data_IF_704009370630
#
_entry.id   IF_704009370630
#
_cell.length_a   1.000
_cell.length_b   1.000
_cell.length_c   1.000
_cell.angle_alpha   90.00
_cell.angle_beta   90.00
_cell.angle_gamma   90.00
#
_symmetry.space_group_name_H-M   'P 1'
#
loop_
_entity.id
_entity.type
_entity.pdbx_description
1 polymer ?
#
# COMPACT_ATOMS: atom_id res chain seq x y z
N UNK A 1 23.89 15.12 8.26
CA UNK A 1 23.30 13.39 7.46
C UNK A 1 22.10 13.63 7.84
N UNK A 2 21.50 14.45 9.16
CA UNK A 2 20.37 13.88 10.15
C UNK A 2 19.11 14.00 9.51
N UNK A 3 19.09 14.95 8.66
CA UNK A 3 17.68 15.73 8.54
C UNK A 3 16.38 14.67 7.87
N UNK A 4 16.74 14.10 7.22
CA UNK A 4 16.08 12.89 5.90
C UNK A 4 15.62 11.55 7.23
N UNK A 5 16.06 11.74 8.16
CA UNK A 5 15.69 10.18 9.04
C UNK A 5 14.61 10.71 9.83
N UNK A 6 14.22 11.67 10.62
CA UNK A 6 12.73 12.17 10.97
C UNK A 6 11.68 11.85 10.15
N UNK A 7 11.76 12.82 8.73
CA UNK A 7 11.09 12.97 7.81
C UNK A 7 10.04 11.26 7.19
N UNK A 8 11.61 10.39 7.21
CA UNK A 8 11.06 8.97 6.67
C UNK A 8 9.99 8.26 8.05
N UNK A 9 11.11 8.60 9.20
CA UNK A 9 10.12 7.99 10.75
C UNK A 9 8.81 8.67 10.44
N UNK A 10 8.74 9.92 10.35
CA UNK A 10 6.89 10.04 10.81
C UNK A 10 6.44 10.15 9.98
N UNK A 11 6.91 9.92 8.17
CA UNK A 11 6.32 9.15 7.19
C UNK A 11 5.69 7.82 7.76
N UNK A 12 6.57 6.94 8.14
CA UNK A 12 5.83 5.59 8.33
C UNK A 12 5.27 5.44 9.37
N UNK A 13 5.68 5.92 10.80
CA UNK A 13 4.39 5.96 11.68
C UNK A 13 3.27 6.52 11.12
N UNK A 14 2.87 7.63 10.55
CA UNK A 14 1.71 8.02 10.13
C UNK A 14 0.96 7.31 9.11
N UNK A 15 1.85 6.48 8.24
CA UNK A 15 1.00 5.53 7.33
C UNK A 15 0.76 4.15 7.90
N UNK A 16 1.92 3.41 8.83
CA UNK A 16 1.63 2.44 8.68
C UNK A 16 1.07 1.87 10.35
N UNK A 17 0.98 3.22 11.65
CA UNK A 17 0.53 3.26 12.77
C UNK A 17 -0.71 4.23 13.12
N UNK A 18 -1.22 5.09 11.98
CA UNK A 18 -2.30 6.17 12.01
C UNK A 18 -1.98 7.01 12.61
N UNK A 19 -0.72 7.22 12.85
CA UNK A 19 -0.52 8.56 14.17
C UNK A 19 0.04 9.56 12.55
N UNK A 20 -1.20 10.45 12.53
CA UNK A 20 -1.42 11.65 11.08
C UNK A 20 -0.71 12.71 12.13
N UNK A 21 -1.20 12.66 13.40
CA UNK A 21 -0.42 14.16 14.58
C UNK A 21 1.09 14.39 14.18
N UNK A 22 2.16 13.06 14.15
CA UNK A 22 3.24 13.17 13.88
C UNK A 22 3.55 13.48 12.68
N UNK A 23 3.00 13.40 11.62
CA UNK A 23 2.98 14.15 10.13
C UNK A 23 3.23 15.22 10.06
N UNK A 24 3.97 15.41 9.25
CA UNK A 24 4.58 16.90 8.68
C UNK A 24 3.37 17.55 7.69
N UNK A 25 2.92 18.53 7.20
CA UNK A 25 1.68 18.76 6.83
C UNK A 25 1.83 18.41 5.10
N UNK A 26 3.47 18.53 4.58
CA UNK A 26 3.25 18.22 3.46
C UNK A 26 3.36 16.70 3.05
N UNK A 27 3.52 16.30 4.11
CA UNK A 27 3.48 14.61 4.12
C UNK A 27 1.69 14.08 4.35
N UNK A 28 1.06 14.96 4.87
CA UNK A 28 -0.83 14.78 5.18
C UNK A 28 -1.26 15.11 3.56
N UNK A 29 -0.43 16.30 2.98
CA UNK A 29 -1.09 16.46 1.73
C UNK A 29 -0.63 15.86 0.73
N UNK A 30 0.23 14.59 0.51
CA UNK A 30 0.43 13.56 -0.10
C UNK A 30 -0.45 12.61 0.57
N UNK A 31 -1.59 12.67 -0.59
CA UNK A 31 -2.19 11.20 -1.30
C UNK A 31 -1.76 10.37 -1.20
N UNK A 32 -2.04 9.43 -0.22
CA UNK A 32 -1.34 7.89 -0.59
C UNK A 32 -1.87 7.67 -1.55
N UNK A 33 -1.22 7.17 -3.03
CA UNK A 33 -1.36 6.58 -4.15
C UNK A 33 -2.12 5.43 -3.78
N UNK A 34 -3.61 5.81 -4.49
CA UNK A 34 -4.76 5.42 -4.24
C UNK A 34 -4.65 3.73 -3.87
N UNK A 35 -5.13 3.46 -2.42
CA UNK A 35 -5.23 2.27 -1.98
C UNK A 35 -5.90 1.71 -3.64
N UNK A 36 -5.00 0.37 -4.02
CA UNK A 36 -5.96 -0.32 -5.22
C UNK A 36 -7.11 -0.02 -5.19
N UNK A 37 -8.31 0.47 -6.24
CA UNK A 37 -9.41 0.23 -6.39
C UNK A 37 -10.42 -0.55 -5.72
N UNK A 38 -9.88 -2.01 -5.70
CA UNK A 38 -10.72 -3.18 -5.18
C UNK A 38 -11.90 -2.59 -3.96
N UNK A 39 -13.28 -3.12 -4.38
CA UNK A 39 -14.51 -2.47 -3.37
C UNK A 39 -13.95 -3.16 -2.32
N UNK A 40 -14.81 -2.86 -1.27
CA UNK A 40 -14.41 -2.80 -0.15
C UNK A 40 -15.03 -4.38 0.53
N UNK A 41 -15.74 -5.01 -0.66
CA UNK A 41 -17.06 -6.15 -0.54
C UNK A 41 -15.70 -7.22 -1.10
N UNK A 42 -14.78 -6.81 -1.93
CA UNK A 42 -14.15 -7.92 -2.68
C UNK A 42 -12.72 -7.81 -2.09
N UNK A 43 -12.41 -7.01 -1.32
CA UNK A 43 -10.74 -6.77 -0.47
C UNK A 43 -10.38 -8.12 0.28
N UNK A 44 -11.11 -8.49 0.56
CA UNK A 44 -10.91 -9.74 1.65
C UNK A 44 -10.76 -11.03 0.62
N UNK A 45 -11.79 -11.23 -0.58
CA UNK A 45 -11.19 -12.25 -1.30
C UNK A 45 -10.11 -12.14 -2.60
N UNK A 46 -9.87 -10.65 -2.80
CA UNK A 46 -8.44 -10.76 -2.86
C UNK A 46 -7.09 -10.65 -2.53
N UNK A 47 -7.36 -9.57 -1.01
CA UNK A 47 -5.93 -10.72 -0.01
C UNK A 47 -5.84 -11.87 0.16
N UNK A 48 -7.07 -12.73 -0.20
CA UNK A 48 -6.90 -13.90 0.36
C UNK A 48 -6.19 -15.01 -0.65
N UNK A 49 -6.55 -14.27 -2.20
CA UNK A 49 -5.69 -15.00 -3.14
C UNK A 49 -4.68 -14.76 -3.43
N UNK A 50 -3.95 -13.03 -3.10
CA UNK A 50 -2.82 -12.58 -2.95
C UNK A 50 -1.84 -13.40 -2.47
N UNK A 51 -2.46 -13.91 -0.72
CA UNK A 51 -1.87 -14.24 0.18
C UNK A 51 -1.45 -15.86 -0.48
N UNK A 52 -1.91 -16.86 -1.43
CA UNK A 52 -2.36 -17.73 -1.43
C UNK A 52 -1.22 -17.71 -2.27
N UNK A 53 -1.08 -17.11 -3.78
CA UNK A 53 -0.25 -16.88 -3.89
C UNK A 53 0.90 -16.08 -3.56
N UNK A 54 1.21 -16.09 -2.84
CA UNK A 54 2.53 -15.55 -2.25
C UNK A 54 3.34 -16.82 -1.29
N UNK A 55 2.53 -18.04 -0.76
CA UNK A 55 2.31 -18.97 0.01
C UNK A 55 3.11 -20.05 -1.00
N UNK A 56 1.68 -20.05 -2.10
CA UNK A 56 1.91 -21.58 -2.76
C UNK A 56 3.11 -21.60 -3.81
N UNK A 57 3.62 -20.05 -4.76
CA UNK A 57 4.53 -19.71 -5.81
C UNK A 57 5.88 -19.09 -5.22
N UNK A 58 5.70 -18.79 -3.89
CA UNK A 58 6.93 -17.99 -3.24
C UNK A 58 7.05 -16.63 -3.77
N UNK A 59 6.03 -16.14 -3.57
CA UNK A 59 6.42 -14.90 -4.30
C UNK A 59 6.39 -13.87 -3.31
N UNK A 60 7.19 -12.35 -3.15
CA UNK A 60 7.80 -11.41 -2.49
C UNK A 60 5.91 -10.63 -2.23
N UNK A 61 6.02 -10.55 -0.73
CA UNK A 61 4.91 -9.60 -0.01
C UNK A 61 4.33 -8.64 -0.96
N UNK A 62 5.50 -7.76 -1.35
CA UNK A 62 5.41 -6.35 -2.48
C UNK A 62 4.88 -6.85 -3.75
N UNK A 63 4.73 -7.77 -4.39
CA UNK A 63 4.60 -8.29 -6.18
C UNK A 63 3.37 -7.71 -6.52
N UNK A 64 2.27 -7.66 -5.53
CA UNK A 64 1.19 -7.17 -6.23
C UNK A 64 1.12 -5.81 -5.98
N UNK A 65 1.84 -5.04 -4.95
CA UNK A 65 1.97 -3.30 -5.16
C UNK A 65 2.69 -3.03 -6.27
N UNK A 66 3.56 -3.42 -7.14
CA UNK A 66 4.41 -2.92 -8.00
C UNK A 66 3.27 -2.68 -9.09
N UNK A 67 4.07 -1.22 -9.91
CA UNK A 67 3.19 -0.64 -10.95
C UNK A 67 2.53 -1.28 -11.81
N UNK A 68 3.24 -2.27 -12.24
CA UNK A 68 2.29 -3.25 -13.48
C UNK A 68 1.78 -4.08 -13.01
N UNK A 69 2.07 -4.83 -12.00
CA UNK A 69 0.56 -5.82 -11.09
C UNK A 69 -0.45 -4.73 -10.40
N UNK A 70 -0.22 -3.53 -10.45
CA UNK A 70 -1.61 -2.78 -9.51
C UNK A 70 -2.48 -2.29 -11.25
N UNK A 71 -1.91 -2.01 -12.33
CA UNK A 71 -2.50 -2.01 -13.76
C UNK A 71 -3.24 -2.83 -14.00
N UNK A 72 -2.62 -4.07 -14.29
CA UNK A 72 -3.40 -5.41 -14.68
C UNK A 72 -4.41 -5.75 -14.10
N UNK A 73 -4.08 -5.61 -12.30
CA UNK A 73 -5.16 -5.56 -11.94
C UNK A 73 -6.69 -4.81 -11.54
N UNK A 74 -6.08 -3.27 -11.73
CA UNK A 74 -7.64 -2.52 -11.99
C UNK A 74 -7.93 -2.80 -13.62
N UNK A 75 -7.44 -3.47 -14.23
CA UNK A 75 -8.20 -4.21 -15.73
C UNK A 75 -8.67 -4.97 -15.50
N UNK A 76 -7.90 -6.49 -15.06
CA UNK A 76 -9.07 -7.55 -14.68
C UNK A 76 -9.76 -8.10 -13.82
N UNK A 77 -9.56 -6.91 -12.54
CA UNK A 77 -10.93 -6.28 -11.66
C UNK A 77 -11.21 -4.66 -11.59
N UNK A 78 -11.60 -4.19 -12.64
CA UNK A 78 -12.21 -3.01 -12.94
C UNK A 78 -13.43 -3.08 -11.62
N UNK A 79 -13.16 -1.41 -10.37
CA UNK A 79 -13.55 -1.83 -9.38
C UNK A 79 -15.59 -1.20 -9.84
#
# INVERSE_FOLDING_TARGET
TAYNNDCNLRSHLGRAHNMFEVMYESQKRQRVSKSSKIRPEKKREYHQAALNCIVTDGRPFGEFRRAGMAKFLDVVCPG
#
